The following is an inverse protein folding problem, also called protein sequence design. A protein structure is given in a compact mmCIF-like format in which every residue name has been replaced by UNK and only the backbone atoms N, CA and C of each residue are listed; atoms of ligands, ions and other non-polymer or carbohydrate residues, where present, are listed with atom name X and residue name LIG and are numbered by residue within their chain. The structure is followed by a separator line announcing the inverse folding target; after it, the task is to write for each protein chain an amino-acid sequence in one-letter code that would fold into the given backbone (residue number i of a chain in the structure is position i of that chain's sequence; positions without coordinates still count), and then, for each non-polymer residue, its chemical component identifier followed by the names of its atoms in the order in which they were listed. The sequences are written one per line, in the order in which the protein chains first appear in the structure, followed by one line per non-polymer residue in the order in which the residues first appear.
data_IF_297530328950
#
_entry.id   IF_297530328950
#
_cell.length_a   1.000
_cell.length_b   1.000
_cell.length_c   1.000
_cell.angle_alpha   90.00
_cell.angle_beta   90.00
_cell.angle_gamma   90.00
#
_symmetry.space_group_name_H-M   'P 1'
#
loop_
_entity.id
_entity.type
_entity.pdbx_description
1 polymer ?
#
# COMPACT_ATOMS: atom_id res chain seq x y z
N UNK A 1 -16.81 -18.10 -18.25
CA UNK A 1 -15.38 -17.46 -17.55
C UNK A 1 -15.59 -16.36 -16.59
N UNK A 2 -16.88 -15.57 -16.85
CA UNK A 2 -17.37 -14.28 -15.50
C UNK A 2 -17.50 -14.90 -14.24
N UNK A 3 -18.91 -16.09 -14.36
CA UNK A 3 -19.10 -17.10 -13.17
C UNK A 3 -18.02 -17.30 -12.21
N UNK A 4 -16.41 -17.72 -12.69
CA UNK A 4 -15.62 -18.40 -12.21
C UNK A 4 -14.70 -17.27 -11.54
N UNK A 5 -14.76 -16.26 -12.39
CA UNK A 5 -14.02 -15.12 -11.46
C UNK A 5 -15.03 -14.24 -10.69
N UNK A 6 -16.11 -14.51 -10.75
CA UNK A 6 -17.23 -14.04 -9.42
C UNK A 6 -17.66 -15.05 -8.23
N UNK A 7 -17.11 -16.30 -8.78
CA UNK A 7 -17.24 -16.84 -7.55
C UNK A 7 -15.97 -16.69 -6.54
N UNK A 8 -14.71 -16.48 -7.39
CA UNK A 8 -13.22 -16.64 -7.07
C UNK A 8 -13.67 -15.51 -5.81
N UNK A 9 -13.93 -14.08 -6.34
CA UNK A 9 -14.16 -12.63 -6.05
C UNK A 9 -15.43 -13.12 -4.87
N UNK A 10 -16.35 -14.09 -4.60
CA UNK A 10 -17.07 -14.52 -3.52
C UNK A 10 -16.12 -15.20 -2.23
N UNK A 11 -15.10 -15.24 -2.94
CA UNK A 11 -14.09 -16.36 -1.63
C UNK A 11 -13.37 -15.66 -1.03
N UNK A 12 -12.99 -15.70 0.49
CA UNK A 12 -12.11 -15.63 1.15
C UNK A 12 -10.41 -15.62 1.18
N UNK A 13 -10.36 -16.27 -0.13
CA UNK A 13 -9.26 -16.69 -0.71
C UNK A 13 -8.58 -15.43 -1.70
N UNK A 14 -9.92 -14.33 -2.16
CA UNK A 14 -8.95 -13.34 -2.86
C UNK A 14 -8.63 -12.26 -1.87
N UNK A 15 -9.37 -12.12 -1.15
CA UNK A 15 -8.72 -10.84 0.13
C UNK A 15 -7.96 -11.25 1.47
N UNK A 16 -7.53 -12.80 1.05
CA UNK A 16 -6.49 -13.39 1.75
C UNK A 16 -5.43 -13.10 0.37
N UNK A 17 -5.01 -13.18 -0.55
CA UNK A 17 -4.45 -13.19 -1.40
C UNK A 17 -4.06 -11.63 -2.04
N UNK A 18 -4.78 -10.83 -1.33
CA UNK A 18 -4.44 -9.56 -1.41
C UNK A 18 -3.64 -9.02 -0.28
N UNK A 19 -3.65 -10.20 0.74
CA UNK A 19 -3.58 -9.33 2.20
C UNK A 19 -1.94 -10.25 2.23
N UNK A 20 -1.40 -10.99 2.02
CA UNK A 20 -0.58 -11.70 1.11
C UNK A 20 0.54 -10.95 0.39
N UNK A 21 -0.14 -10.84 -0.40
CA UNK A 21 0.62 -9.76 -1.90
C UNK A 21 1.67 -8.85 -0.83
N UNK A 22 0.33 -8.14 -0.79
CA UNK A 22 0.98 -6.94 0.29
C UNK A 22 1.88 -7.51 1.39
N UNK A 23 1.68 -7.96 2.33
CA UNK A 23 2.95 -8.89 3.09
C UNK A 23 3.82 -8.66 2.69
N UNK A 24 3.85 -9.65 1.34
CA UNK A 24 5.56 -9.91 0.66
C UNK A 24 5.89 -9.01 0.34
N UNK A 25 5.71 -7.88 -0.03
CA UNK A 25 6.17 -6.36 -0.46
C UNK A 25 6.29 -5.65 0.68
N UNK A 26 6.00 -5.83 1.51
CA UNK A 26 6.67 -4.98 2.83
C UNK A 26 8.02 -6.08 3.22
N UNK A 27 7.72 -7.33 3.49
CA UNK A 27 9.19 -7.96 3.39
C UNK A 27 10.17 -7.88 2.49
N UNK A 28 10.16 -7.87 1.06
CA UNK A 28 10.75 -7.16 0.04
C UNK A 28 11.62 -5.79 0.78
N UNK A 29 10.84 -5.10 0.99
CA UNK A 29 11.33 -3.73 0.96
C UNK A 29 11.71 -3.68 2.00
N UNK A 30 11.77 -4.34 3.66
CA UNK A 30 12.86 -4.50 4.68
C UNK A 30 13.95 -5.39 4.55
N UNK A 31 13.76 -6.35 3.62
CA UNK A 31 14.72 -6.94 3.17
C UNK A 31 15.92 -6.41 2.34
N UNK A 32 15.64 -4.88 1.73
CA UNK A 32 16.48 -3.97 1.22
C UNK A 32 17.03 -3.17 1.88
N UNK A 33 16.12 -2.99 2.88
CA UNK A 33 16.39 -1.82 4.54
C UNK A 33 18.05 -2.46 5.04
N UNK A 34 17.76 -3.87 6.03
CA UNK A 34 18.60 -4.65 6.32
C UNK A 34 19.67 -5.27 5.62
N UNK A 35 19.47 -5.89 4.25
CA UNK A 35 20.82 -6.24 4.07
C UNK A 35 21.54 -5.58 2.66
N UNK A 36 20.73 -4.67 1.95
CA UNK A 36 21.41 -3.65 1.28
C UNK A 36 22.20 -2.13 1.44
N UNK A 37 21.82 -2.19 2.74
CA UNK A 37 21.99 -1.19 3.95
C UNK A 37 21.39 0.60 3.27
N UNK A 38 20.40 0.09 1.93
CA UNK A 38 19.93 2.01 1.84
C UNK A 38 18.70 2.33 2.42
N UNK A 39 19.30 3.47 2.76
CA UNK A 39 18.99 4.69 3.56
C UNK A 39 17.39 5.19 3.15
N UNK A 40 16.28 4.93 3.70
CA UNK A 40 15.44 5.19 3.28
C UNK A 40 14.83 6.58 2.49
N UNK A 41 14.19 6.89 1.58
CA UNK A 41 13.94 7.99 1.15
C UNK A 41 12.53 8.42 1.70
N UNK A 42 11.91 9.47 2.28
CA UNK A 42 10.72 9.87 2.81
C UNK A 42 9.75 9.56 1.58
N UNK A 43 9.79 9.48 0.32
CA UNK A 43 8.27 8.86 0.12
C UNK A 43 8.42 7.55 -0.19
N UNK A 44 9.53 6.80 0.32
CA UNK A 44 9.18 5.34 0.09
C UNK A 44 8.87 5.06 1.97
N UNK A 45 8.96 5.69 2.42
CA UNK A 45 7.88 5.18 3.34
C UNK A 45 6.57 5.71 3.20
N UNK A 46 6.34 6.61 2.91
CA UNK A 46 4.69 7.14 2.59
C UNK A 46 4.23 5.97 1.56
N UNK A 47 5.09 5.57 0.98
CA UNK A 47 4.42 4.34 -0.10
C UNK A 47 4.21 3.22 1.07
N UNK A 48 4.95 2.48 1.79
CA UNK A 48 5.22 1.76 2.68
C UNK A 48 4.14 1.93 3.32
N UNK A 49 3.58 2.96 3.99
CA UNK A 49 2.40 3.46 4.98
C UNK A 49 0.81 2.58 4.30
N UNK A 50 1.02 3.52 2.46
CA UNK A 50 0.14 2.68 1.79
C UNK A 50 -0.05 1.59 1.58
N UNK A 51 1.01 0.56 1.68
CA UNK A 51 0.90 -0.67 1.70
C UNK A 51 0.32 -1.58 2.66
N UNK A 52 0.86 -0.81 4.16
CA UNK A 52 0.10 -1.49 5.08
C UNK A 52 -1.44 -0.83 5.36
N UNK A 53 -1.96 0.08 4.77
CA UNK A 53 -2.99 0.35 4.50
C UNK A 53 -3.93 -0.54 3.44
N UNK A 54 -3.19 -1.27 2.35
CA UNK A 54 -4.18 -2.32 1.57
C UNK A 54 -3.43 -3.34 2.40
N UNK A 55 -2.69 -3.67 3.26
CA UNK A 55 -2.38 -4.78 4.12
C UNK A 55 -4.10 -4.80 5.16
N UNK A 56 -4.25 -3.83 5.93
CA UNK A 56 -5.51 -3.50 6.78
C UNK A 56 -6.94 -4.03 6.08
N UNK A 57 -7.03 -3.10 4.92
CA UNK A 57 -8.17 -3.64 3.75
C UNK A 57 -8.66 -5.23 3.36
N UNK A 58 -7.14 -5.55 3.37
CA UNK A 58 -7.27 -7.00 2.86
C UNK A 58 -7.48 -8.04 4.20
N UNK A 59 -7.15 -7.65 4.92
CA UNK A 59 -7.37 -8.51 6.76
C UNK A 59 -8.85 -7.85 6.98
N UNK A 60 -9.58 -6.62 6.82
CA UNK A 60 -10.98 -6.50 6.87
C UNK A 60 -11.63 -7.01 6.03
N UNK A 61 -11.15 -7.22 5.29
CA UNK A 61 -12.39 -7.93 4.03
C UNK A 61 -12.11 -9.38 3.94
N UNK A 62 -11.24 -9.83 4.78
CA UNK A 62 -10.85 -11.43 5.08
C UNK A 62 -12.26 -11.60 5.85
N UNK A 63 -12.14 -11.00 7.19
CA UNK A 63 -13.26 -11.17 8.16
C UNK A 63 -14.49 -11.50 7.74
N UNK A 64 -15.35 -10.83 6.71
CA UNK A 64 -16.53 -11.10 6.82
C UNK A 64 -16.98 -10.79 5.16
N UNK A 65 -16.63 -11.62 4.22
CA UNK A 65 -16.72 -11.30 3.29
C UNK A 65 -18.22 -11.34 2.34
N UNK A 66 -19.41 -11.87 3.63
CA UNK A 66 -20.51 -11.77 2.96
C UNK A 66 -21.68 -10.60 3.64
N UNK A 67 -21.20 -9.67 4.33
CA UNK A 67 -21.62 -8.88 5.02
C UNK A 67 -21.30 -7.50 4.00
N UNK A 68 -21.95 -6.34 4.44
CA UNK A 68 -21.50 -5.11 3.88
C UNK A 68 -20.41 -4.45 4.44
N UNK A 69 -19.52 -4.85 5.51
CA UNK A 69 -18.16 -4.98 5.58
C UNK A 69 -16.99 -4.92 4.53
N UNK A 70 -17.75 -5.47 3.31
CA UNK A 70 -16.78 -5.54 1.95
C UNK A 70 -17.09 -4.11 1.34
N UNK A 71 -18.41 -3.50 1.25
CA UNK A 71 -17.51 -1.99 1.08
C UNK A 71 -16.68 -1.40 1.38
N UNK A 72 -16.79 -1.06 2.87
CA UNK A 72 -15.89 -0.37 3.46
C UNK A 72 -14.51 -0.40 3.49
N UNK A 73 -14.18 -2.33 3.43
CA UNK A 73 -12.71 -2.39 2.76
C UNK A 73 -12.37 -2.53 1.35
N UNK A 74 -13.31 -2.39 0.62
CA UNK A 74 -13.40 -1.55 -1.09
C UNK A 74 -12.73 -0.17 -0.61
N UNK A 75 -13.61 0.53 -0.13
CA UNK A 75 -13.09 2.16 0.03
C UNK A 75 -11.88 2.36 0.70
N UNK A 76 -11.50 1.70 1.82
CA UNK A 76 -10.06 1.84 2.14
C UNK A 76 -9.02 0.81 1.80
N UNK A 77 -9.32 0.04 0.66
CA UNK A 77 -8.53 -0.40 -0.19
C UNK A 77 -8.49 0.50 -1.27
N UNK A 78 -9.16 1.27 -1.83
CA UNK A 78 -9.23 2.05 -3.35
C UNK A 78 -8.38 3.56 -2.87
N UNK A 79 -8.97 3.97 -1.88
CA UNK A 79 -8.05 5.21 -1.32
C UNK A 79 -6.41 4.41 -1.01
N UNK A 80 -6.01 3.87 -0.67
CA UNK A 80 -4.88 3.64 -0.23
C UNK A 80 -4.25 2.74 -1.37
N UNK A 81 -4.67 2.69 -2.63
CA UNK A 81 -3.80 2.34 -3.93
C UNK A 81 -3.93 3.78 -4.56
N UNK A 82 -5.27 4.31 -4.28
CA UNK A 82 -5.12 6.00 -5.14
C UNK A 82 -3.82 7.15 -4.89
N UNK A 83 -3.71 6.87 -3.52
CA UNK A 83 -2.70 7.41 -2.41
C UNK A 83 -1.20 6.82 -2.53
N UNK A 84 -1.14 5.30 -3.35
CA UNK A 84 0.39 4.54 -3.61
C UNK A 84 0.72 5.54 -5.15
N UNK A 85 -0.22 5.29 -5.95
CA UNK A 85 -0.28 5.53 -7.46
C UNK A 85 0.34 7.16 -7.71
N UNK A 86 -0.47 7.83 -6.84
CA UNK A 86 0.21 9.54 -6.69
C UNK A 86 1.18 9.70 -6.04
N UNK A 87 1.81 8.50 -5.23
CA UNK A 87 2.86 8.65 -5.20
C UNK A 87 4.35 7.72 -5.67
N UNK A 88 3.71 7.31 -6.42
CA UNK A 88 4.56 6.80 -6.91
C UNK A 88 4.85 7.31 -8.70
N UNK A 89 4.09 8.04 -8.66
CA UNK A 89 3.77 8.88 -10.26
C UNK A 89 4.54 9.89 -9.86
N UNK A 90 4.65 10.92 -8.33
CA UNK A 90 5.46 11.61 -8.06
C UNK A 90 7.12 11.64 -8.11
N UNK A 91 7.62 10.09 -7.25
CA UNK A 91 8.85 9.32 -7.70
C UNK A 91 9.10 9.45 -9.18
N UNK A 92 8.26 8.72 -9.96
CA UNK A 92 9.08 8.64 -11.19
C UNK A 92 8.92 9.74 -12.12
N UNK A 93 8.12 10.67 -12.09
CA UNK A 93 8.13 11.97 -12.10
C UNK A 93 9.76 12.83 -11.51
N UNK A 94 10.17 13.04 -10.43
CA UNK A 94 11.58 13.17 -9.65
C UNK A 94 12.58 12.27 -10.58
N UNK A 95 12.55 10.93 -11.03
CA UNK A 95 13.76 10.34 -11.54
C UNK A 95 13.77 10.50 -13.09
N UNK A 96 12.49 10.82 -14.00
CA UNK A 96 12.92 11.12 -15.18
C UNK A 96 13.28 12.43 -15.45
N UNK A 97 12.66 13.81 -14.29
CA UNK A 97 12.81 14.79 -15.02
C UNK A 97 13.56 15.85 -13.47
N UNK A 98 14.70 15.61 -13.19
CA UNK A 98 15.21 16.30 -11.81
C UNK A 98 15.54 17.52 -12.10
N UNK A 99 14.37 18.37 -11.51
CA UNK A 99 14.42 19.48 -11.20
C UNK A 99 14.77 19.99 -9.48
N UNK A 100 16.00 21.01 -9.47
CA UNK A 100 16.53 21.80 -7.99
C UNK A 100 15.30 22.12 -7.15
N UNK A 101 14.36 22.76 -7.63
CA UNK A 101 13.15 22.48 -6.83
C UNK A 101 12.26 21.24 -6.53
N UNK A 102 12.27 20.05 -7.17
CA UNK A 102 11.64 19.47 -6.66
C UNK A 102 12.40 18.00 -6.56
N UNK A 103 13.17 18.47 -4.98
CA UNK A 103 13.96 17.29 -4.01
C UNK A 103 13.85 16.31 -2.90
N UNK A 104 13.59 15.50 -3.00
CA UNK A 104 13.13 14.66 -1.94
C UNK A 104 13.81 15.05 -0.61
N UNK A 105 12.91 15.79 0.19
CA UNK A 105 13.29 15.86 1.47
C UNK A 105 13.57 15.20 2.32
N UNK A 106 14.68 14.84 3.25
CA UNK A 106 15.23 13.77 3.98
C UNK A 106 14.04 13.96 5.36
N UNK A 107 13.56 15.12 5.75
CA UNK A 107 13.19 14.76 6.61
C UNK A 107 11.02 14.43 6.83
N UNK A 108 10.62 13.84 7.22
CA UNK A 108 9.42 13.56 7.20
C UNK A 108 8.38 14.30 7.72
N UNK A 109 7.27 15.31 7.10
CA UNK A 109 6.26 15.45 7.94
C UNK A 109 5.39 15.15 8.25
N UNK A 110 5.69 13.51 9.64
CA UNK A 110 4.25 13.06 9.39
C UNK A 110 3.25 14.20 10.46
N UNK A 111 2.07 14.46 10.07
CA UNK A 111 1.13 14.93 10.75
C UNK A 111 0.38 14.38 12.00
N UNK A 112 0.72 15.33 12.98
CA UNK A 112 0.35 14.30 14.46
C UNK A 112 -0.59 13.38 14.72
N UNK A 113 -1.46 13.21 13.59
CA UNK A 113 -2.14 11.94 13.74
C UNK A 113 -1.88 10.38 13.28
N UNK A 114 -0.99 10.13 12.74
CA UNK A 114 -0.44 9.02 12.33
C UNK A 114 0.79 8.73 13.38
N UNK A 115 1.26 9.14 13.93
CA UNK A 115 2.03 8.67 14.84
C UNK A 115 1.53 7.94 16.35
N UNK A 116 0.86 7.37 16.24
CA UNK A 116 0.35 6.68 17.72
C UNK A 116 -0.14 5.23 16.86
N UNK A 117 0.81 4.34 16.67
CA UNK A 117 0.60 2.86 16.51
C UNK A 117 2.15 2.11 16.58
#
# INVERSE_FOLDING_TARGET
MLRYLNQCSRGRGAWLLMALTAFVLELVALWFQHVMLLQPCVLCIYERCALFGIMGAGIVGAIAPKSPLRYVAIIIWLYSALRGLQLAWEHTMIQLHPSPFQTCDFRRSFPHVAAAG
#
